data_IF_566815103377
#
_entry.id   IF_566815103377
#
_cell.length_a   1.000
_cell.length_b   1.000
_cell.length_c   1.000
_cell.angle_alpha   90.00
_cell.angle_beta   90.00
_cell.angle_gamma   90.00
#
_symmetry.space_group_name_H-M   'P 1'
#
loop_
_entity.id
_entity.type
_entity.pdbx_description
1 polymer ?
#
# COMPACT_ATOMS: atom_id res chain seq x y z
N UNK A 1 15.86 -29.19 5.96
CA UNK A 1 14.87 -28.06 4.72
C UNK A 1 13.31 -28.44 4.98
N UNK A 2 12.50 -29.48 5.43
CA UNK A 2 11.41 -29.77 5.28
C UNK A 2 10.61 -29.19 5.94
N UNK A 3 11.07 -28.53 6.84
CA UNK A 3 10.39 -27.20 8.45
C UNK A 3 10.12 -25.99 7.64
N UNK A 4 10.83 -25.87 7.18
CA UNK A 4 10.80 -24.25 6.39
C UNK A 4 10.30 -24.22 4.82
N UNK A 5 10.61 -25.57 4.77
CA UNK A 5 9.59 -25.40 2.99
C UNK A 5 8.23 -24.80 3.27
N UNK A 6 7.72 -25.13 4.00
CA UNK A 6 5.57 -24.44 4.10
C UNK A 6 5.95 -23.19 4.30
N UNK A 7 6.37 -22.74 5.01
CA UNK A 7 6.69 -21.55 5.79
C UNK A 7 6.82 -20.31 4.25
N UNK A 8 7.86 -21.05 3.60
CA UNK A 8 8.55 -19.85 2.64
C UNK A 8 7.20 -19.94 1.50
N UNK A 9 6.62 -21.53 1.19
CA UNK A 9 5.81 -21.69 0.21
C UNK A 9 4.77 -20.38 0.28
N UNK A 10 4.00 -20.30 2.35
CA UNK A 10 2.90 -19.27 2.23
C UNK A 10 3.41 -17.35 2.36
N UNK A 11 4.96 -17.20 2.57
CA UNK A 11 5.37 -16.30 2.82
C UNK A 11 5.32 -15.85 0.79
N UNK A 12 5.61 -16.71 -0.56
CA UNK A 12 5.54 -16.38 -1.12
C UNK A 12 4.27 -16.12 -1.97
N UNK A 13 3.00 -16.85 -1.75
CA UNK A 13 1.91 -17.27 -1.76
C UNK A 13 0.97 -15.62 -1.18
N UNK A 14 1.57 -15.53 0.11
CA UNK A 14 0.82 -14.08 0.44
C UNK A 14 1.20 -13.04 0.65
N UNK A 15 2.69 -13.21 -0.31
CA UNK A 15 3.24 -11.74 -0.50
C UNK A 15 3.34 -11.49 -1.83
N UNK A 16 2.58 -11.60 -2.50
CA UNK A 16 2.01 -11.37 -3.78
C UNK A 16 1.44 -10.51 -4.19
N UNK A 17 1.75 -9.20 -4.67
CA UNK A 17 0.58 -8.11 -4.71
C UNK A 17 -0.77 -8.66 -4.89
N UNK A 18 -1.15 -9.84 -6.13
CA UNK A 18 -2.59 -9.93 -6.05
C UNK A 18 -2.79 -10.77 -5.01
N UNK A 19 -2.93 -11.20 -4.04
CA UNK A 19 -3.03 -11.60 -2.51
C UNK A 19 -3.34 -10.32 -1.88
N UNK A 20 -2.59 -9.49 -2.06
CA UNK A 20 -3.03 -7.69 -1.22
C UNK A 20 -4.09 -7.78 -1.52
N UNK A 21 -3.98 -7.45 -2.95
CA UNK A 21 -5.26 -6.66 -3.77
C UNK A 21 -6.43 -6.98 -3.44
N UNK A 22 -6.50 -8.55 -3.43
CA UNK A 22 -7.99 -9.61 -3.14
C UNK A 22 -8.58 -9.30 -1.76
N UNK A 23 -8.03 -8.47 -1.00
CA UNK A 23 -7.91 -8.46 0.86
C UNK A 23 -8.26 -7.09 0.13
N UNK A 24 -8.53 -6.08 -0.48
CA UNK A 24 -8.04 -4.49 -0.11
C UNK A 24 -7.27 -3.70 0.62
N UNK A 25 -6.09 -4.88 1.13
CA UNK A 25 -4.76 -4.05 1.81
C UNK A 25 -4.54 -3.14 1.24
N UNK A 26 -4.37 -2.97 -0.22
CA UNK A 26 -4.29 -1.66 -1.28
C UNK A 26 -5.09 -1.00 -1.98
N UNK A 27 -5.68 0.14 -2.42
CA UNK A 27 -6.57 0.37 -3.88
C UNK A 27 -6.05 -0.32 -4.83
N UNK A 28 -5.10 -0.63 -5.46
CA UNK A 28 -5.07 -1.45 -6.85
C UNK A 28 -3.51 -2.11 -6.93
N UNK A 29 -3.21 -2.89 -7.49
CA UNK A 29 -2.17 -2.82 -8.52
C UNK A 29 -1.95 -2.25 -9.80
N UNK A 30 -0.77 -1.31 -10.27
CA UNK A 30 -0.49 -0.83 -10.99
C UNK A 30 0.22 -0.59 -12.28
N UNK A 31 0.61 -0.57 -13.01
CA UNK A 31 1.58 -0.46 -14.31
C UNK A 31 2.58 0.51 -13.30
N UNK A 32 3.85 0.28 -13.27
CA UNK A 32 4.76 1.38 -12.45
C UNK A 32 4.88 2.26 -13.80
N UNK A 33 4.61 2.34 -14.96
CA UNK A 33 4.72 3.70 -15.72
C UNK A 33 3.85 4.72 -15.77
N UNK A 34 2.34 3.95 -14.59
CA UNK A 34 1.59 5.27 -14.79
C UNK A 34 1.53 5.89 -13.15
N UNK A 35 2.08 5.05 -12.51
CA UNK A 35 2.65 6.03 -11.45
C UNK A 35 2.14 7.34 -11.69
N UNK A 36 3.04 8.45 -12.06
CA UNK A 36 2.71 9.76 -12.14
C UNK A 36 1.43 10.28 -12.48
N UNK A 37 0.43 9.43 -13.18
CA UNK A 37 -1.10 9.59 -13.57
C UNK A 37 -1.70 9.49 -12.12
N UNK A 38 -1.29 7.93 -11.97
CA UNK A 38 -2.19 7.93 -10.93
C UNK A 38 -2.50 9.04 -9.63
N UNK A 39 -0.99 9.14 -9.07
CA UNK A 39 -0.59 10.66 -8.38
C UNK A 39 -1.00 11.49 -8.61
N UNK A 40 -1.12 12.26 -9.79
CA UNK A 40 -1.53 13.76 -10.15
C UNK A 40 -3.53 13.25 -10.20
N UNK A 41 -3.53 12.25 -10.26
CA UNK A 41 -5.50 12.14 -10.39
C UNK A 41 -5.23 12.02 -8.71
N UNK A 42 -5.21 11.46 -8.04
CA UNK A 42 -5.62 11.31 -6.50
C UNK A 42 -4.91 12.57 -6.02
N UNK A 43 -4.32 13.22 -6.15
CA UNK A 43 -4.26 14.87 -5.55
C UNK A 43 -4.89 15.92 -6.13
N UNK A 44 -4.95 15.63 -7.54
CA UNK A 44 -6.47 16.53 -7.72
C UNK A 44 -7.79 16.47 -7.19
N UNK A 45 -7.97 15.14 -6.63
CA UNK A 45 -9.28 14.56 -6.38
C UNK A 45 -9.13 15.01 -4.63
N UNK A 46 -8.17 15.03 -3.91
CA UNK A 46 -7.57 15.18 -2.54
C UNK A 46 -8.18 17.14 -2.26
N UNK A 47 -7.39 17.48 -3.13
CA UNK A 47 -7.22 19.12 -3.08
C UNK A 47 -8.80 19.83 -2.95
N UNK A 48 -10.09 18.73 -3.16
CA UNK A 48 -11.87 19.40 -3.07
C UNK A 48 -11.74 19.29 -1.28
N UNK A 49 -10.96 19.16 -0.74
CA UNK A 49 -11.31 19.02 0.27
C UNK A 49 -10.12 20.10 1.53
N UNK A 50 -10.67 20.90 2.74
CA UNK A 50 -9.57 21.78 3.21
C UNK A 50 -8.64 20.72 4.22
N UNK A 51 -7.41 21.30 3.79
CA UNK A 51 -6.09 20.74 4.01
C UNK A 51 -5.84 21.31 5.61
N UNK A 52 -6.05 20.20 6.91
CA UNK A 52 -6.07 20.40 8.23
C UNK A 52 -4.68 20.92 9.03
N UNK A 53 -4.60 21.37 9.87
CA UNK A 53 -3.41 21.45 10.91
C UNK A 53 -3.17 19.96 11.55
N UNK A 54 -1.87 19.92 11.49
CA UNK A 54 -1.54 18.12 11.84
C UNK A 54 -1.08 18.66 13.74
N UNK A 55 -1.52 17.95 14.32
CA UNK A 55 -1.61 18.25 15.96
C UNK A 55 -0.52 17.05 16.54
N UNK A 56 0.68 17.09 16.67
CA UNK A 56 1.61 15.73 17.00
C UNK A 56 1.38 15.74 18.15
N UNK A 57 1.22 13.87 18.48
CA UNK A 57 1.44 13.62 20.10
C UNK A 57 2.92 13.93 20.71
N UNK A 58 3.21 13.08 21.84
CA UNK A 58 4.56 13.16 22.33
C UNK A 58 5.22 12.38 21.47
N UNK A 59 6.93 13.26 21.49
CA UNK A 59 7.66 12.21 21.03
C UNK A 59 8.84 12.14 22.01
N UNK A 60 9.37 10.76 21.78
CA UNK A 60 10.10 9.69 22.83
C UNK A 60 11.57 10.50 22.43
N UNK A 61 12.12 11.12 23.07
CA UNK A 61 13.74 11.18 22.87
C UNK A 61 14.85 10.10 23.39
#
# INVERSE_FOLDING_TARGET
MAIKAPILKKFEKESSPYYSSARLWDDGVIDPIETRKVLGLSLSATLNAKIPETNFGVFRM
#
